data_IF_765135821894
#
_entry.id   IF_765135821894
#
_cell.length_a   1.000
_cell.length_b   1.000
_cell.length_c   1.000
_cell.angle_alpha   90.00
_cell.angle_beta   90.00
_cell.angle_gamma   90.00
#
_symmetry.space_group_name_H-M   'P 1'
#
loop_
_entity.id
_entity.type
_entity.pdbx_description
1 polymer ?
#
# COMPACT_ATOMS: atom_id res chain seq x y z
N UNK A 1 -7.02 10.72 9.10
CA UNK A 1 -6.36 10.32 8.60
C UNK A 1 -6.88 11.17 7.05
N UNK A 2 -5.90 12.19 6.30
CA UNK A 2 -5.52 12.77 5.23
C UNK A 2 -4.98 11.69 4.06
N UNK A 3 -5.36 12.03 2.34
CA UNK A 3 -4.84 11.30 2.30
C UNK A 3 -3.34 11.52 1.78
N UNK A 4 -2.90 10.74 1.79
CA UNK A 4 -1.59 10.51 1.31
C UNK A 4 -0.55 10.09 -0.01
N UNK A 5 0.62 10.92 -0.30
CA UNK A 5 0.96 11.05 -1.56
C UNK A 5 2.03 10.94 -1.28
N UNK A 6 3.07 9.57 -2.18
CA UNK A 6 4.37 9.53 -2.14
C UNK A 6 5.01 8.76 -3.29
N UNK A 7 5.86 9.41 -3.74
CA UNK A 7 6.95 8.78 -4.85
C UNK A 7 8.14 8.62 -4.14
N UNK A 8 8.93 7.43 -5.19
CA UNK A 8 10.18 6.72 -4.87
C UNK A 8 10.62 6.25 -6.05
N UNK A 9 11.79 5.87 -6.53
CA UNK A 9 12.61 4.95 -7.18
C UNK A 9 12.95 3.63 -6.59
N UNK A 10 12.61 2.77 -8.05
CA UNK A 10 12.57 1.02 -7.14
C UNK A 10 13.56 0.73 -8.85
N UNK A 11 14.75 0.40 -8.90
CA UNK A 11 15.21 -0.24 -9.38
C UNK A 11 15.34 0.36 -11.17
N UNK A 12 15.08 1.87 -11.26
CA UNK A 12 15.11 2.81 -12.12
C UNK A 12 14.00 3.28 -12.50
N UNK A 13 12.80 2.35 -11.92
CA UNK A 13 11.65 2.45 -12.36
C UNK A 13 10.78 3.73 -11.47
N UNK A 14 9.72 4.72 -12.03
CA UNK A 14 9.77 5.65 -10.59
C UNK A 14 8.22 5.25 -10.70
N UNK A 15 7.72 5.34 -9.26
CA UNK A 15 6.32 5.14 -8.95
C UNK A 15 5.56 6.30 -7.85
N UNK A 16 4.50 6.48 -8.43
CA UNK A 16 3.91 7.53 -7.76
C UNK A 16 2.77 6.91 -6.87
N UNK A 17 2.59 6.74 -5.41
CA UNK A 17 1.40 6.37 -5.11
C UNK A 17 0.40 6.84 -4.00
N UNK A 18 -0.44 7.05 -4.45
CA UNK A 18 -1.75 7.37 -3.76
C UNK A 18 -2.24 6.68 -2.42
N UNK A 19 -2.04 6.84 -1.50
CA UNK A 19 -2.40 5.99 -0.11
C UNK A 19 -4.00 6.86 0.63
N UNK A 20 -5.24 6.28 0.50
CA UNK A 20 -6.24 6.59 1.30
C UNK A 20 -6.82 5.99 2.15
N UNK A 21 -6.83 6.72 3.58
CA UNK A 21 -7.03 5.27 4.65
C UNK A 21 -8.19 5.68 5.09
N UNK A 22 -8.96 4.71 5.30
CA UNK A 22 -10.29 4.33 6.06
C UNK A 22 -10.50 3.10 6.71
N UNK A 23 -11.81 2.90 7.40
CA UNK A 23 -11.66 2.32 8.68
C UNK A 23 -12.50 1.35 7.91
N UNK A 24 -12.07 -0.19 8.42
CA UNK A 24 -13.45 -1.45 7.89
C UNK A 24 -13.41 -2.39 9.48
N UNK A 25 -14.29 -2.84 9.70
CA UNK A 25 -14.24 -3.94 11.38
C UNK A 25 -13.46 -2.68 11.90
N UNK A 26 -13.38 -1.51 12.52
CA UNK A 26 -12.68 -0.89 13.74
C UNK A 26 -11.30 -1.64 12.97
N UNK A 27 -10.59 -1.89 11.87
CA UNK A 27 -9.22 -1.89 11.74
C UNK A 27 -9.09 -0.76 10.46
N UNK A 28 -7.83 -0.34 10.56
CA UNK A 28 -7.16 0.89 9.85
C UNK A 28 -6.84 0.01 8.40
N UNK A 29 -7.42 0.71 7.38
CA UNK A 29 -6.82 0.15 6.09
C UNK A 29 -6.32 1.58 5.37
N UNK A 30 -6.19 1.22 3.95
CA UNK A 30 -5.33 1.91 2.74
C UNK A 30 -5.78 1.69 1.83
N UNK A 31 -6.68 2.46 1.09
CA UNK A 31 -6.78 2.15 -0.61
C UNK A 31 -5.39 2.62 -1.08
N UNK A 32 -4.89 2.10 -1.93
CA UNK A 32 -3.63 2.52 -2.39
C UNK A 32 -3.57 1.84 -4.17
N UNK A 33 -2.61 3.20 -4.70
CA UNK A 33 -2.83 2.99 -6.30
C UNK A 33 -1.80 3.97 -6.20
N UNK A 34 -0.48 3.04 -7.28
CA UNK A 34 0.91 3.27 -7.81
C UNK A 34 0.42 3.64 -9.39
N UNK A 35 0.86 4.77 -9.74
CA UNK A 35 0.99 4.94 -11.44
C UNK A 35 -0.62 4.75 -11.92
N UNK A 36 -0.64 3.73 -13.18
CA UNK A 36 -1.99 3.34 -13.42
C UNK A 36 -2.64 2.13 -13.19
N UNK A 37 -1.77 1.50 -11.74
CA UNK A 37 -2.28 0.50 -11.19
C UNK A 37 -4.09 0.54 -11.10
N UNK A 38 -4.42 -0.75 -10.91
CA UNK A 38 -6.15 -0.74 -10.13
C UNK A 38 -5.38 -0.94 -8.60
N UNK A 39 -6.60 -0.07 -7.66
CA UNK A 39 -6.45 0.09 -6.25
C UNK A 39 -6.50 -1.17 -5.66
N UNK A 40 -5.44 -1.22 -4.99
CA UNK A 40 -5.11 -2.13 -3.71
C UNK A 40 -5.60 -1.67 -2.53
N UNK A 41 -6.13 -2.92 -1.50
CA UNK A 41 -6.38 -2.72 0.04
C UNK A 41 -5.20 -3.03 0.21
N UNK A 42 -4.64 -2.62 1.47
CA UNK A 42 -3.87 -2.78 2.51
C UNK A 42 -4.33 -2.55 3.83
N UNK A 43 -4.23 -3.59 4.44
CA UNK A 43 -4.51 -3.65 5.72
C UNK A 43 -3.38 -4.38 6.90
N UNK A 44 -3.76 -3.83 8.03
CA UNK A 44 -2.69 -4.08 8.98
C UNK A 44 -2.73 -5.72 9.49
N UNK A 45 -1.20 -6.32 9.12
CA UNK A 45 -1.10 -7.75 9.25
C UNK A 45 -0.66 -7.70 10.85
N UNK A 46 -0.83 -8.27 11.74
CA UNK A 46 -0.36 -8.47 13.34
C UNK A 46 0.84 -9.49 13.16
N UNK A 47 1.23 -9.92 12.75
CA UNK A 47 2.03 -11.43 12.50
C UNK A 47 3.09 -10.32 11.44
N UNK A 48 3.26 -10.05 10.69
CA UNK A 48 3.73 -9.26 10.03
C UNK A 48 4.33 -7.95 10.60
N UNK A 49 3.54 -7.27 11.55
CA UNK A 49 4.01 -6.21 12.16
C UNK A 49 3.54 -5.23 10.98
N UNK A 50 2.75 -4.96 9.89
CA UNK A 50 3.26 -3.77 8.84
C UNK A 50 1.72 -4.33 8.20
N UNK A 51 1.82 -3.34 7.07
CA UNK A 51 0.61 -3.05 6.36
C UNK A 51 0.95 -4.15 5.45
N UNK A 52 0.31 -5.21 4.67
CA UNK A 52 -0.20 -6.18 3.84
C UNK A 52 -1.17 -5.61 2.44
N UNK A 53 -1.14 -6.18 1.53
CA UNK A 53 -2.42 -6.17 0.45
C UNK A 53 -3.11 -7.41 0.01
N UNK A 54 -4.06 -7.12 0.68
CA UNK A 54 -5.44 -8.20 0.74
C UNK A 54 -6.43 -8.40 -0.85
N UNK A 55 -6.77 -9.44 -1.15
CA UNK A 55 -7.36 -9.84 -2.09
C UNK A 55 -6.88 -10.39 -3.38
N UNK A 56 -7.35 -11.45 -4.41
CA UNK A 56 -6.64 -11.75 -5.34
C UNK A 56 -5.69 -11.27 -6.49
N UNK A 57 -6.07 -10.13 -6.55
CA UNK A 57 -5.04 -9.28 -7.36
C UNK A 57 -3.88 -8.88 -6.54
N UNK A 58 -3.79 -8.70 -5.31
CA UNK A 58 -2.58 -8.35 -4.57
C UNK A 58 -1.27 -9.08 -4.77
N UNK A 59 -1.22 -10.84 -5.25
CA UNK A 59 -0.68 -11.31 -5.82
C UNK A 59 0.49 -10.96 -7.19
N UNK A 60 -0.13 -9.60 -7.68
CA UNK A 60 0.29 -8.78 -8.91
C UNK A 60 1.09 -7.77 -8.11
N UNK A 61 1.46 -7.36 -7.14
CA UNK A 61 2.16 -6.50 -6.82
C UNK A 61 3.62 -7.38 -6.65
N UNK A 62 4.40 -6.33 -6.99
CA UNK A 62 5.94 -7.12 -6.90
C UNK A 62 6.16 -6.97 -5.88
N UNK A 63 7.24 -7.57 -4.86
CA UNK A 63 7.71 -8.12 -3.54
C UNK A 63 8.46 -6.93 -2.51
N UNK A 64 8.68 -6.39 -3.86
CA UNK A 64 9.36 -5.07 -3.54
C UNK A 64 8.80 -3.55 -3.54
N UNK A 65 8.10 -3.72 -3.97
CA UNK A 65 7.08 -2.28 -4.15
C UNK A 65 6.24 -3.10 -3.05
N UNK A 66 5.81 -3.71 -2.57
CA UNK A 66 4.44 -4.09 -1.45
C UNK A 66 5.58 -3.60 -0.52
N UNK A 67 6.71 -3.83 -0.22
CA UNK A 67 7.53 -3.74 0.87
C UNK A 67 8.01 -2.14 1.00
N UNK A 68 8.54 -1.24 0.32
CA UNK A 68 8.22 0.02 0.00
C UNK A 68 6.71 0.63 0.36
N UNK A 69 5.72 0.37 0.07
CA UNK A 69 4.24 0.98 -0.03
C UNK A 69 4.74 0.88 1.54
N UNK A 70 4.39 -0.19 2.41
CA UNK A 70 4.14 -0.85 3.07
C UNK A 70 4.97 -0.04 4.61
N UNK A 71 6.09 0.21 4.36
CA UNK A 71 7.07 1.16 5.38
C UNK A 71 6.49 2.16 5.48
N UNK A 72 6.16 2.77 3.62
CA UNK A 72 5.64 4.62 4.03
C UNK A 72 4.38 4.62 4.72
N UNK A 73 3.51 3.57 4.68
CA UNK A 73 1.91 3.74 5.56
C UNK A 73 1.98 3.90 7.00
N UNK A 74 3.37 2.96 7.46
CA UNK A 74 3.48 2.94 8.99
C UNK A 74 4.21 4.44 9.35
N UNK A 75 4.45 5.28 8.50
CA UNK A 75 5.26 6.40 8.80
C UNK A 75 4.22 7.58 8.93
#
# INVERSE_FOLDING_TARGET
>A
MDKTKFDFLLEGVPYFVTAEPFTFNQEPRFRVRYNDSPEYIFAWDEEALRFLPIGDDSSTIPNELEEVIARKLYT
#
